data_IF_516721020407
#
_entry.id   IF_516721020407
#
_cell.length_a   1.000
_cell.length_b   1.000
_cell.length_c   1.000
_cell.angle_alpha   90.00
_cell.angle_beta   90.00
_cell.angle_gamma   90.00
#
_symmetry.space_group_name_H-M   'P 1'
#
loop_
_entity.id
_entity.type
_entity.pdbx_description
1 polymer ?
#
# COMPACT_ATOMS: atom_id res chain seq x y z
N UNK A 1 -27.87 -16.87 8.22
CA UNK A 1 -27.77 -15.69 7.37
C UNK A 1 -28.26 -15.43 5.85
N UNK A 2 -29.25 -14.96 4.96
CA UNK A 2 -29.57 -15.31 3.76
C UNK A 2 -28.58 -14.43 2.88
N UNK A 3 -28.02 -15.36 1.62
CA UNK A 3 -27.50 -14.70 0.57
C UNK A 3 -28.00 -12.93 0.26
N UNK A 4 -28.86 -12.87 0.19
CA UNK A 4 -29.57 -11.22 -0.07
C UNK A 4 -29.22 -10.64 0.88
N UNK A 5 -28.58 -10.94 2.66
CA UNK A 5 -28.63 -10.00 3.41
C UNK A 5 -27.27 -9.53 3.51
N UNK A 6 -26.35 -10.94 3.14
CA UNK A 6 -24.49 -10.46 2.72
C UNK A 6 -24.15 -9.79 2.02
N UNK A 7 -25.27 -9.48 0.23
CA UNK A 7 -24.93 -9.24 -0.85
C UNK A 7 -25.15 -7.62 -0.28
N UNK A 8 -26.28 -7.26 0.78
CA UNK A 8 -26.58 -5.81 0.89
C UNK A 8 -25.35 -4.85 1.99
N UNK A 9 -24.89 -5.63 2.99
CA UNK A 9 -23.67 -5.88 3.53
C UNK A 9 -22.59 -5.42 2.72
N UNK A 10 -22.07 -6.34 1.92
CA UNK A 10 -20.58 -5.88 1.10
C UNK A 10 -20.80 -5.12 0.23
N UNK A 11 -22.44 -4.78 -0.50
CA UNK A 11 -22.61 -3.69 -1.61
C UNK A 11 -22.33 -2.36 -0.62
N UNK A 12 -23.13 -2.12 0.30
CA UNK A 12 -23.13 -0.89 1.17
C UNK A 12 -21.39 -0.64 1.42
N UNK A 13 -20.66 -1.70 2.18
CA UNK A 13 -19.09 -1.61 2.38
C UNK A 13 -18.15 -1.02 1.14
N UNK A 14 -18.63 -1.24 0.09
CA UNK A 14 -17.81 -1.40 -0.89
C UNK A 14 -18.31 0.50 -1.44
N UNK A 15 -19.53 0.62 -1.71
CA UNK A 15 -20.23 1.83 -1.86
C UNK A 15 -19.66 3.18 -0.92
N UNK A 16 -19.69 2.82 0.35
CA UNK A 16 -19.26 3.54 1.46
C UNK A 16 -17.70 3.84 1.78
N UNK A 17 -16.94 3.05 0.74
CA UNK A 17 -15.70 2.46 0.90
C UNK A 17 -15.02 2.73 1.80
N UNK A 18 -15.92 1.59 2.87
CA UNK A 18 -15.63 1.93 4.45
C UNK A 18 -14.83 0.51 4.33
N UNK A 19 -14.72 -0.83 3.66
CA UNK A 19 -14.17 -1.86 3.56
C UNK A 19 -12.54 -1.76 3.69
N UNK A 20 -11.82 -2.46 3.84
CA UNK A 20 -10.36 -2.51 3.73
C UNK A 20 -10.00 -3.71 2.23
N UNK A 21 -10.56 -4.72 2.87
CA UNK A 21 -10.31 -5.97 1.46
C UNK A 21 -11.64 -6.79 2.17
N UNK A 22 -12.19 -7.39 0.96
CA UNK A 22 -13.58 -8.26 0.79
C UNK A 22 -12.40 -9.49 0.09
N UNK A 23 -11.90 -10.69 1.05
CA UNK A 23 -11.82 -11.97 0.70
C UNK A 23 -12.99 -13.14 0.82
N UNK A 24 -12.73 -13.77 -0.84
CA UNK A 24 -13.50 -15.14 -0.87
C UNK A 24 -12.84 -16.08 -0.48
N UNK A 25 -12.93 -16.86 0.14
CA UNK A 25 -12.42 -18.75 0.44
C UNK A 25 -13.12 -19.59 0.24
N UNK A 26 -12.37 -20.74 0.48
CA UNK A 26 -13.04 -21.83 0.55
C UNK A 26 -14.04 -22.67 -0.85
N UNK A 27 -13.39 -22.44 -1.85
CA UNK A 27 -13.99 -22.59 -3.31
C UNK A 27 -15.27 -24.08 -3.09
N UNK A 28 -16.20 -23.87 -3.79
CA UNK A 28 -17.09 -24.82 -3.70
C UNK A 28 -17.41 -24.93 -5.08
N UNK A 29 -17.71 -23.71 -6.12
CA UNK A 29 -17.63 -23.91 -7.57
C UNK A 29 -16.91 -23.09 -8.19
N UNK A 30 -16.89 -23.37 -9.36
CA UNK A 30 -16.29 -21.93 -10.44
C UNK A 30 -14.48 -22.27 -10.61
N UNK A 31 -14.03 -21.54 -11.20
CA UNK A 31 -12.45 -21.98 -11.70
C UNK A 31 -11.67 -21.17 -10.26
N UNK A 32 -11.74 -20.03 -9.58
CA UNK A 32 -10.69 -19.05 -8.60
C UNK A 32 -10.87 -19.84 -7.40
N UNK A 33 -9.51 -20.34 -7.00
CA UNK A 33 -9.84 -20.85 -5.29
C UNK A 33 -9.82 -19.39 -4.33
N UNK A 34 -9.34 -18.48 -4.87
CA UNK A 34 -9.64 -17.30 -3.93
C UNK A 34 -9.69 -16.08 -4.96
N UNK A 35 -10.83 -15.25 -4.19
CA UNK A 35 -10.90 -14.02 -4.78
C UNK A 35 -10.24 -12.76 -3.53
N UNK A 36 -9.66 -11.88 -4.12
CA UNK A 36 -9.92 -10.68 -2.92
C UNK A 36 -10.11 -9.35 -3.71
N UNK A 37 -11.02 -8.43 -3.33
CA UNK A 37 -11.38 -7.22 -3.64
C UNK A 37 -11.03 -6.10 -2.86
N UNK A 38 -9.99 -5.06 -3.17
CA UNK A 38 -9.43 -3.92 -2.10
C UNK A 38 -10.40 -2.58 -3.36
N UNK A 39 -10.41 -1.27 -2.35
CA UNK A 39 -10.46 -0.23 -2.75
C UNK A 39 -9.35 0.83 -3.37
N UNK A 40 -9.48 1.15 -4.86
CA UNK A 40 -8.37 1.62 -5.61
C UNK A 40 -8.90 3.03 -6.38
N UNK A 41 -8.04 3.75 -6.31
CA UNK A 41 -7.85 4.82 -6.85
C UNK A 41 -7.44 5.54 -7.87
N UNK A 42 -8.22 5.60 -9.27
CA UNK A 42 -7.29 5.18 -10.89
C UNK A 42 -7.62 6.99 -11.27
N UNK A 43 -7.07 7.09 -12.33
CA UNK A 43 -7.13 8.75 -13.01
C UNK A 43 -8.79 8.93 -13.78
N UNK A 44 -9.55 7.95 -13.53
CA UNK A 44 -10.72 8.09 -13.93
C UNK A 44 -11.66 7.86 -12.91
N UNK A 45 -11.56 7.62 -11.63
CA UNK A 45 -12.07 7.86 -10.39
C UNK A 45 -11.84 6.97 -9.44
N UNK A 46 -13.29 6.73 -8.42
CA UNK A 46 -12.80 5.48 -7.53
C UNK A 46 -12.97 3.87 -8.57
N UNK A 47 -12.45 2.90 -7.55
CA UNK A 47 -12.56 1.61 -8.74
C UNK A 47 -12.54 0.82 -7.17
N UNK A 48 -13.13 -0.59 -7.85
CA UNK A 48 -12.54 -1.78 -7.02
C UNK A 48 -11.43 -2.07 -8.06
N UNK A 49 -10.64 -3.16 -7.27
CA UNK A 49 -9.62 -4.11 -8.18
C UNK A 49 -10.04 -5.54 -7.29
N UNK A 50 -10.33 -6.31 -8.14
CA UNK A 50 -10.62 -7.81 -8.43
C UNK A 50 -9.56 -8.60 -8.42
N UNK A 51 -8.60 -9.24 -7.42
CA UNK A 51 -7.24 -10.37 -7.73
C UNK A 51 -7.78 -11.78 -7.75
N UNK A 52 -8.02 -12.30 -8.54
CA UNK A 52 -8.80 -13.98 -8.90
C UNK A 52 -7.75 -14.73 -8.70
N UNK A 53 -7.74 -15.72 -7.84
CA UNK A 53 -6.13 -16.73 -7.92
C UNK A 53 -6.86 -18.14 -8.48
N UNK A 54 -5.71 -18.75 -9.57
CA UNK A 54 -6.27 -19.97 -10.19
C UNK A 54 -5.41 -20.59 -10.30
N UNK A 55 -4.63 -21.71 -9.02
CA UNK A 55 -3.91 -22.49 -9.38
C UNK A 55 -2.41 -21.43 -9.17
N UNK A 56 -1.04 -21.02 -9.61
CA UNK A 56 -0.21 -19.99 -9.42
C UNK A 56 -0.48 -18.87 -10.37
N UNK A 57 -1.21 -18.36 -10.45
CA UNK A 57 -1.77 -17.05 -11.30
C UNK A 57 -2.60 -16.27 -10.85
N UNK A 58 -1.82 -14.85 -11.09
CA UNK A 58 -3.42 -13.92 -10.19
C UNK A 58 -3.62 -13.30 -11.78
N UNK A 59 -5.10 -12.82 -11.34
CA UNK A 59 -5.85 -12.40 -12.90
C UNK A 59 -6.21 -10.83 -11.98
N UNK A 60 -6.00 -9.71 -12.49
CA UNK A 60 -6.73 -8.29 -12.16
C UNK A 60 -7.88 -8.06 -12.76
N UNK A 61 -8.74 -7.45 -12.18
CA UNK A 61 -10.03 -6.80 -13.16
C UNK A 61 -10.41 -5.67 -11.83
N UNK A 62 -10.33 -4.22 -12.72
CA UNK A 62 -10.58 -3.09 -12.22
C UNK A 62 -11.94 -2.60 -12.72
N UNK A 63 -13.26 -2.18 -11.58
CA UNK A 63 -14.42 -1.88 -11.96
C UNK A 63 -14.76 -0.47 -11.24
N UNK A 64 -15.22 0.37 -12.08
CA UNK A 64 -15.45 1.43 -11.26
C UNK A 64 -17.08 1.33 -10.63
N UNK A 65 -16.55 2.42 -9.70
CA UNK A 65 -17.58 2.23 -8.14
C UNK A 65 -18.96 2.62 -8.48
N UNK A 66 -19.33 3.72 -9.69
CA UNK A 66 -20.13 3.76 -10.45
C UNK A 66 -21.52 2.64 -10.92
N UNK A 67 -20.20 1.55 -11.37
CA UNK A 67 -21.39 0.53 -12.00
C UNK A 67 -21.65 -0.57 -10.84
N UNK A 68 -22.48 0.13 -10.16
CA UNK A 68 -23.10 -0.81 -9.35
C UNK A 68 -23.86 -2.34 -9.59
N UNK A 69 -24.29 -2.57 -11.08
CA UNK A 69 -24.93 -3.58 -11.48
C UNK A 69 -23.67 -4.45 -11.91
N UNK A 70 -22.54 -4.28 -12.61
CA UNK A 70 -21.43 -4.82 -12.44
C UNK A 70 -20.92 -5.59 -11.06
N UNK A 71 -21.24 -5.10 -10.17
CA UNK A 71 -20.90 -5.09 -8.77
C UNK A 71 -21.44 -6.05 -8.06
N UNK A 72 -22.57 -5.61 -8.15
CA UNK A 72 -23.44 -6.58 -7.93
C UNK A 72 -23.77 -7.77 -8.23
N UNK A 73 -23.36 -8.00 -9.67
CA UNK A 73 -23.64 -9.57 -10.22
C UNK A 73 -22.40 -10.12 -9.96
N UNK A 74 -21.15 -9.70 -9.81
CA UNK A 74 -19.94 -10.25 -9.40
C UNK A 74 -20.13 -10.71 -8.14
N UNK A 75 -20.64 -9.99 -7.24
CA UNK A 75 -20.91 -10.65 -5.97
C UNK A 75 -21.86 -11.40 -6.11
N UNK A 76 -22.93 -11.53 -6.14
CA UNK A 76 -23.97 -12.53 -6.23
C UNK A 76 -23.22 -14.16 -6.81
N UNK A 77 -22.41 -13.92 -7.82
CA UNK A 77 -21.40 -15.11 -8.55
C UNK A 77 -20.69 -15.62 -7.36
N UNK A 78 -20.27 -14.98 -6.73
CA UNK A 78 -18.89 -15.04 -5.53
C UNK A 78 -19.54 -15.68 -4.06
N UNK A 79 -20.90 -15.12 -4.28
CA UNK A 79 -21.35 -15.93 -2.93
C UNK A 79 -21.88 -17.14 -2.83
N UNK A 80 -22.51 -17.67 -4.57
CA UNK A 80 -22.89 -18.88 -4.55
C UNK A 80 -21.39 -19.87 -4.58
N UNK A 81 -20.50 -19.12 -5.19
CA UNK A 81 -19.22 -20.15 -5.57
C UNK A 81 -18.02 -20.06 -3.93
N UNK A 82 -18.63 -19.81 -3.16
CA UNK A 82 -17.84 -19.80 -2.19
C UNK A 82 -18.42 -20.36 -0.46
N UNK A 83 -17.49 -20.54 0.16
CA UNK A 83 -18.02 -21.38 1.39
C UNK A 83 -17.85 -20.06 2.65
N UNK A 84 -16.72 -19.30 2.65
CA UNK A 84 -16.29 -18.41 3.24
C UNK A 84 -15.97 -16.74 2.84
N UNK A 85 -16.34 -16.05 3.37
CA UNK A 85 -16.07 -14.55 2.87
C UNK A 85 -15.58 -13.83 4.32
N UNK A 86 -14.75 -13.02 4.18
CA UNK A 86 -14.17 -12.27 5.15
C UNK A 86 -13.86 -10.95 4.66
N UNK A 87 -15.18 -10.11 5.23
CA UNK A 87 -15.13 -8.40 4.86
C UNK A 87 -14.10 -7.66 6.29
N UNK A 88 -13.00 -7.58 5.79
CA UNK A 88 -12.08 -6.59 6.77
C UNK A 88 -12.96 -5.22 6.44
N UNK A 89 -12.50 -4.52 7.45
CA UNK A 89 -13.05 -3.53 8.09
C UNK A 89 -12.50 -2.81 9.31
N UNK A 90 -11.96 -1.40 9.32
CA UNK A 90 -11.49 -0.77 10.40
C UNK A 90 -11.84 -1.24 11.40
N UNK A 91 -10.89 -1.50 12.84
CA UNK A 91 -11.26 -2.25 14.08
C UNK A 91 -12.08 -3.64 14.36
N UNK A 92 -13.00 -4.29 12.79
CA UNK A 92 -12.76 -5.57 12.78
C UNK A 92 -12.92 -6.61 11.71
N UNK A 93 -13.24 -7.23 11.82
CA UNK A 93 -13.49 -8.34 10.90
C UNK A 93 -14.74 -9.00 10.92
N UNK A 94 -15.56 -8.90 9.31
CA UNK A 94 -16.72 -9.69 9.64
C UNK A 94 -16.73 -11.00 9.07
N UNK A 95 -17.19 -12.45 9.14
CA UNK A 95 -16.79 -13.69 8.70
C UNK A 95 -17.80 -13.88 8.76
N UNK A 96 -18.24 -14.38 7.41
CA UNK A 96 -19.39 -15.01 6.66
C UNK A 96 -18.90 -16.81 6.19
N UNK A 97 -19.66 -17.92 7.43
CA UNK A 97 -19.17 -19.23 6.73
C UNK A 97 -20.27 -20.08 6.62
N UNK A 98 -20.33 -20.44 5.60
CA UNK A 98 -21.40 -21.47 4.78
C UNK A 98 -21.74 -22.36 5.57
N UNK A 99 -23.12 -22.89 6.12
CA UNK A 99 -23.65 -23.89 6.81
C UNK A 99 -25.09 -24.30 6.16
N UNK A 100 -24.66 -25.47 5.27
CA UNK A 100 -25.99 -26.11 4.50
C UNK A 100 -26.09 -24.84 3.49
N UNK A 101 -27.53 -24.51 3.28
CA UNK A 101 -27.85 -23.88 2.64
C UNK A 101 -27.83 -21.63 3.13
N UNK A 102 -27.23 -21.81 4.75
CA UNK A 102 -27.05 -20.38 5.30
C UNK A 102 -25.76 -19.97 5.57
N UNK A 103 -25.45 -18.89 6.02
CA UNK A 103 -24.17 -18.60 6.30
C UNK A 103 -23.94 -18.16 8.08
N UNK A 104 -23.56 -18.42 8.60
CA UNK A 104 -22.85 -17.98 9.95
C UNK A 104 -22.16 -16.57 9.84
N UNK A 105 -22.74 -15.08 10.26
CA UNK A 105 -21.84 -14.26 10.41
C UNK A 105 -21.23 -14.15 12.11
N UNK A 106 -19.61 -14.06 12.06
CA UNK A 106 -19.00 -13.61 13.09
C UNK A 106 -18.23 -12.18 13.11
N UNK A 107 -18.46 -11.83 14.49
CA UNK A 107 -17.64 -10.43 14.40
C UNK A 107 -15.93 -10.49 15.55
N UNK A 108 -15.22 -10.14 14.86
CA UNK A 108 -13.76 -10.29 15.51
C UNK A 108 -13.32 -8.89 15.50
N UNK A 109 -12.77 -8.30 16.70
CA UNK A 109 -12.12 -7.01 16.96
C UNK A 109 -11.14 -7.10 15.96
N UNK A 110 -10.26 -6.17 15.42
CA UNK A 110 -9.19 -5.93 14.39
C UNK A 110 -8.20 -5.31 15.06
N UNK A 111 -6.54 -4.92 14.88
CA UNK A 111 -6.31 -3.72 15.07
C UNK A 111 -5.88 -2.99 13.82
N UNK A 112 -6.34 -3.55 12.45
CA UNK A 112 -6.48 -2.90 10.81
C UNK A 112 -6.79 -1.42 10.78
N UNK A 113 -6.38 -0.65 10.26
CA UNK A 113 -6.48 1.36 10.07
C UNK A 113 -6.33 0.85 8.41
N UNK A 114 -7.34 1.48 8.02
CA UNK A 114 -7.62 1.50 6.29
C UNK A 114 -6.70 3.08 6.01
N UNK A 115 -5.08 2.42 5.84
CA UNK A 115 -4.04 3.70 4.74
C UNK A 115 -5.13 3.65 3.42
N UNK A 116 -4.55 5.40 2.95
CA UNK A 116 -5.01 5.80 1.74
C UNK A 116 -4.63 5.05 0.69
N UNK A 117 -5.19 5.02 -0.09
CA UNK A 117 -5.20 4.32 -1.57
C UNK A 117 -4.24 5.37 -2.28
N UNK A 118 -3.25 5.85 -1.92
CA UNK A 118 -2.63 6.62 -2.64
C UNK A 118 -1.22 5.68 -3.79
N UNK A 119 -1.45 5.63 -4.52
CA UNK A 119 -0.86 5.06 -5.54
C UNK A 119 0.64 5.51 -5.42
N UNK A 120 0.65 6.74 -5.10
CA UNK A 120 2.24 7.59 -5.17
C UNK A 120 2.70 7.20 -3.72
N UNK A 121 3.01 5.91 -3.46
CA UNK A 121 3.80 5.97 -1.84
C UNK A 121 5.02 7.20 -2.08
N UNK A 122 5.02 8.23 -1.63
CA UNK A 122 5.55 9.05 -1.41
C UNK A 122 6.71 7.95 -0.88
N UNK A 123 8.46 8.00 -1.34
CA UNK A 123 9.30 7.19 -1.27
C UNK A 123 10.06 8.78 -0.01
N UNK A 124 9.48 7.54 1.43
CA UNK A 124 10.05 8.61 2.32
C UNK A 124 12.10 8.40 2.53
N UNK A 125 12.54 9.59 2.12
CA UNK A 125 14.04 10.14 2.02
C UNK A 125 14.29 10.43 3.38
N UNK A 126 15.88 10.79 3.38
CA UNK A 126 16.23 11.09 4.64
C UNK A 126 16.49 12.81 4.35
N UNK A 127 16.76 13.34 2.73
CA UNK A 127 16.19 14.70 2.50
C UNK A 127 15.05 14.62 1.63
N UNK A 128 13.95 15.14 2.22
CA UNK A 128 12.90 14.93 1.45
C UNK A 128 12.49 16.36 0.63
N UNK A 129 11.53 15.89 -0.70
CA UNK A 129 11.02 16.80 -1.28
C UNK A 129 10.80 18.16 -1.35
N UNK A 130 10.40 18.91 -1.10
CA UNK A 130 9.84 20.26 -0.26
C UNK A 130 10.45 20.92 1.22
N UNK A 131 11.44 20.44 1.19
CA UNK A 131 12.52 21.01 2.56
C UNK A 131 13.27 21.92 1.80
N UNK A 132 13.69 22.99 2.21
CA UNK A 132 14.74 23.63 1.92
C UNK A 132 15.73 23.34 2.26
N UNK A 133 17.08 22.79 1.40
CA UNK A 133 18.44 22.16 2.06
C UNK A 133 19.43 22.68 1.12
N UNK A 134 19.81 23.72 1.64
CA UNK A 134 20.67 24.80 1.69
C UNK A 134 22.15 24.06 0.42
N UNK A 135 22.40 23.24 0.98
CA UNK A 135 23.55 22.50 0.08
C UNK A 135 23.08 22.30 -0.96
N UNK A 136 21.81 21.52 -1.23
CA UNK A 136 21.37 21.17 -2.68
C UNK A 136 20.83 22.54 -3.32
N UNK A 137 20.77 23.20 -2.95
CA UNK A 137 20.38 24.46 -3.40
C UNK A 137 21.80 25.22 -4.30
N UNK A 138 22.83 25.88 -3.02
CA UNK A 138 23.96 25.98 -3.60
C UNK A 138 24.59 24.78 -4.73
N UNK A 139 24.34 23.83 -4.62
CA UNK A 139 24.96 22.66 -5.68
C UNK A 139 23.84 22.92 -6.99
N UNK A 140 23.26 23.57 -7.20
CA UNK A 140 21.97 23.32 -8.36
C UNK A 140 21.54 22.18 -8.26
N UNK A 141 21.02 21.29 -7.69
CA UNK A 141 20.35 20.34 -7.67
C UNK A 141 18.75 20.47 -6.93
N UNK A 142 18.52 21.56 -6.10
CA UNK A 142 17.06 22.07 -5.72
C UNK A 142 17.12 23.67 -6.10
N UNK A 143 15.84 23.86 -6.17
CA UNK A 143 15.34 25.07 -6.12
C UNK A 143 15.01 25.99 -5.09
N UNK A 144 15.10 27.44 -5.39
CA UNK A 144 14.77 27.95 -3.93
C UNK A 144 13.58 28.22 -3.46
N UNK A 145 12.54 26.75 -4.01
CA UNK A 145 11.49 26.50 -3.61
C UNK A 145 11.72 25.17 -2.85
N UNK A 146 12.52 24.39 -2.40
CA UNK A 146 12.60 23.63 -2.06
C UNK A 146 12.17 22.22 -3.44
N UNK A 147 12.27 22.28 -4.79
CA UNK A 147 12.10 21.54 -5.79
C UNK A 147 12.79 20.85 -6.42
N UNK A 148 13.48 19.58 -6.46
CA UNK A 148 14.61 19.08 -7.25
C UNK A 148 14.28 19.38 -8.46
N UNK A 149 15.35 19.54 -8.96
CA UNK A 149 15.31 20.03 -10.64
C UNK A 149 15.33 18.44 -11.31
N UNK A 150 14.74 18.48 -12.36
CA UNK A 150 14.46 17.32 -13.10
C UNK A 150 15.92 16.65 -13.89
N UNK A 151 16.27 17.37 -14.23
CA UNK A 151 17.75 16.89 -14.68
C UNK A 151 18.96 16.12 -13.23
N UNK A 152 18.46 16.80 -12.25
CA UNK A 152 19.41 16.33 -11.20
C UNK A 152 18.26 15.23 -9.92
N UNK A 153 17.42 14.61 -10.45
CA UNK A 153 16.84 13.69 -9.24
C UNK A 153 17.43 12.14 -9.65
N UNK A 154 18.25 12.12 -10.78
CA UNK A 154 19.37 10.68 -9.89
C UNK A 154 20.38 10.89 -9.00
N UNK A 155 20.94 12.14 -9.34
CA UNK A 155 21.71 12.37 -8.20
C UNK A 155 21.21 12.89 -6.36
N UNK A 156 19.61 13.40 -6.19
CA UNK A 156 19.21 13.41 -5.46
C UNK A 156 19.02 12.18 -4.74
N UNK A 157 18.61 11.45 -5.85
CA UNK A 157 18.45 9.71 -5.54
C UNK A 157 19.84 8.82 -4.92
N UNK A 158 20.77 9.36 -5.56
CA UNK A 158 22.07 8.34 -5.07
C UNK A 158 22.85 9.46 -3.88
N UNK A 159 22.69 10.69 -3.37
CA UNK A 159 22.89 11.29 -2.27
C UNK A 159 22.05 10.85 -0.86
N UNK A 160 20.54 10.84 -1.32
CA UNK A 160 19.64 10.04 -0.31
C UNK A 160 20.21 8.80 -0.32
N UNK A 161 20.36 7.79 -1.12
CA UNK A 161 20.84 5.93 -0.86
C UNK A 161 21.91 6.15 -0.42
N UNK A 162 23.02 7.13 -0.23
CA UNK A 162 24.62 7.38 0.03
C UNK A 162 24.34 7.50 1.90
N UNK A 163 23.03 8.51 1.97
CA UNK A 163 23.00 9.28 3.59
C UNK A 163 22.41 7.31 4.44
N UNK A 164 21.48 6.69 3.39
CA UNK A 164 20.89 5.85 4.36
C UNK A 164 22.15 4.66 4.41
N UNK A 165 22.86 4.50 3.95
CA UNK A 165 23.91 3.88 4.11
C UNK A 165 24.98 4.07 4.94
N UNK A 166 24.97 5.25 5.13
CA UNK A 166 26.04 6.16 6.31
C UNK A 166 24.71 5.80 7.36
N UNK A 167 23.67 6.15 8.05
CA UNK A 167 22.94 6.08 8.96
C UNK A 167 23.05 4.48 9.63
N UNK A 168 22.62 3.71 8.68
CA UNK A 168 23.18 2.41 8.90
C UNK A 168 24.39 1.90 9.76
N UNK A 169 25.65 2.65 9.08
CA UNK A 169 26.89 2.19 9.59
C UNK A 169 27.37 2.71 11.07
N UNK A 170 26.49 4.56 10.62
CA UNK A 170 26.81 5.32 12.36
C UNK A 170 25.85 4.38 13.56
N UNK A 171 24.62 3.78 13.44
CA UNK A 171 23.80 3.02 14.02
C UNK A 171 24.74 1.90 14.73
N UNK A 172 25.21 0.78 13.56
CA UNK A 172 26.14 0.07 14.09
C UNK A 172 27.06 0.33 15.05
N UNK A 173 28.12 1.83 14.73
CA UNK A 173 29.30 1.84 15.63
C UNK A 173 28.97 2.38 16.70
N UNK A 174 27.85 3.07 16.67
CA UNK A 174 27.61 3.49 18.56
C UNK A 174 26.89 2.24 18.72
N UNK A 175 26.45 1.11 18.56
CA UNK A 175 26.01 0.03 19.01
C UNK A 175 27.10 -0.53 19.85
N UNK A 176 28.42 -0.88 19.04
CA UNK A 176 29.56 -1.40 19.42
C UNK A 176 30.49 -0.27 20.33
N UNK A 177 29.87 0.81 20.40
CA UNK A 177 30.47 1.59 20.86
C UNK A 177 32.18 2.05 20.62
N UNK A 178 32.38 2.14 18.99
CA UNK A 178 33.21 2.14 18.60
C UNK A 178 33.44 3.85 18.30
N UNK A 179 32.42 4.57 18.21
CA UNK A 179 32.40 5.91 18.12
C UNK A 179 31.28 6.52 19.24
N UNK A 180 31.76 7.55 19.37
CA UNK A 180 31.10 8.58 20.25
C UNK A 180 29.56 9.51 19.65
N UNK A 181 30.20 10.78 20.10
CA UNK A 181 28.90 11.97 19.17
C UNK A 181 29.76 12.58 18.60
N UNK A 182 31.31 12.36 18.22
CA UNK A 182 32.12 13.28 17.63
C UNK A 182 32.63 12.04 16.29
N UNK A 183 32.56 11.94 15.14
CA UNK A 183 32.84 11.59 13.97
C UNK A 183 33.77 12.22 13.26
N UNK A 184 35.26 11.68 12.72
CA UNK A 184 35.84 12.38 11.83
C UNK A 184 35.90 11.67 10.18
N UNK A 185 35.36 11.78 9.29
CA UNK A 185 34.87 11.46 8.14
C UNK A 185 36.35 11.93 7.36
N UNK A 186 36.58 10.76 6.27
CA UNK A 186 37.81 11.48 5.61
C UNK A 186 37.11 10.72 3.85
N UNK A 187 36.93 11.76 3.14
CA UNK A 187 36.67 11.45 1.37
C UNK A 187 37.31 11.42 0.75
N UNK A 188 37.63 10.05 -0.04
CA UNK A 188 39.42 10.23 -1.03
C UNK A 188 37.79 10.26 -2.17
N UNK A 189 39.16 11.05 -2.77
CA UNK A 189 38.20 11.25 -4.46
C UNK A 189 36.79 11.88 -4.42
N UNK A 190 36.63 12.92 -3.60
CA UNK A 190 35.29 13.24 -3.58
C UNK A 190 34.91 14.23 -4.55
N UNK A 191 36.14 14.15 -5.82
CA UNK A 191 35.48 14.82 -7.08
C UNK A 191 34.69 16.13 -6.83
N UNK A 192 33.33 15.97 -7.05
CA UNK A 192 32.54 17.46 -6.75
C UNK A 192 32.26 17.60 -5.96
N UNK A 193 32.43 16.85 -4.93
CA UNK A 193 32.08 17.05 -3.59
C UNK A 193 30.64 17.01 -3.13
N UNK A 194 29.60 16.50 -3.77
CA UNK A 194 28.17 16.60 -3.35
C UNK A 194 27.88 15.30 -1.79
N UNK A 195 28.74 14.45 -2.29
CA UNK A 195 28.28 13.59 -0.63
C UNK A 195 29.25 13.91 0.01
N UNK A 196 30.28 14.45 0.25
CA UNK A 196 31.06 15.45 1.09
C UNK A 196 30.15 16.51 1.85
N UNK A 197 29.13 17.19 1.04
CA UNK A 197 28.35 18.10 1.62
C UNK A 197 27.20 17.95 2.32
N UNK A 198 26.55 16.26 1.65
CA UNK A 198 25.38 15.76 2.34
C UNK A 198 26.10 14.87 3.54
N UNK A 199 27.22 14.88 3.82
CA UNK A 199 27.66 14.33 5.89
C UNK A 199 27.69 15.51 6.58
#
# INVERSE_FOLDING_TARGET
MEKENILSELRKNIQEDKFIKIVFSDRQNGEFNKIIIKSLSLKNGKNIQIESFKDNKAFHKNIELNNIQEIENILKEYIENFKQILLQVENFDVSFIRKKESFIKRENKNNLIKNSNEHNKKKQYILNEGDKIDFLIELGLMSTEGKILKSSYNKFRQINKYLEFIDDIIEELKSKKLIDNHINVLDFGCGKSYLTFAL
#
